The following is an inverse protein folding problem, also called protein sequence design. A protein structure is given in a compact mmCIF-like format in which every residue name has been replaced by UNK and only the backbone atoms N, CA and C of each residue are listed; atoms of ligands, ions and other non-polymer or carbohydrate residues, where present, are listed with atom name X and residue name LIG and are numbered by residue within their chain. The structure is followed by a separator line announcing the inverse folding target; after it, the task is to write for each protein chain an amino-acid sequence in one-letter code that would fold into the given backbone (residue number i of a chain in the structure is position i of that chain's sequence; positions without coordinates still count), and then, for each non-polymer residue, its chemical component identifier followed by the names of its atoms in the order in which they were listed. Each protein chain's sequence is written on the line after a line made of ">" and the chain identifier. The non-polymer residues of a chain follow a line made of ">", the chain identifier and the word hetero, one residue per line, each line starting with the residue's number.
data_IF_210281644160
#
_entry.id   IF_210281644160
#
_cell.length_a   1.000
_cell.length_b   1.000
_cell.length_c   1.000
_cell.angle_alpha   90.00
_cell.angle_beta   90.00
_cell.angle_gamma   90.00
#
_symmetry.space_group_name_H-M   'P 1'
#
loop_
_entity.id
_entity.type
_entity.pdbx_description
1 polymer ?
#
# COMPACT_ATOMS: atom_id res chain seq x y z
N UNK A 1 32.65 -31.19 11.29
CA UNK A 1 33.06 -31.86 10.54
C UNK A 1 31.76 -33.16 10.08
N UNK A 2 31.49 -33.07 11.77
CA UNK A 2 30.39 -34.60 11.70
C UNK A 2 28.75 -33.27 10.78
N UNK A 3 29.32 -32.34 10.27
CA UNK A 3 28.06 -31.59 9.30
C UNK A 3 28.02 -31.85 8.12
N UNK A 4 29.21 -32.15 7.26
CA UNK A 4 29.47 -32.83 5.86
C UNK A 4 28.73 -34.38 6.05
N UNK A 5 29.55 -35.22 6.78
CA UNK A 5 29.35 -36.26 6.37
C UNK A 5 27.76 -36.77 6.89
N UNK A 6 27.16 -36.22 7.68
CA UNK A 6 26.21 -36.38 7.77
C UNK A 6 25.31 -35.55 6.60
N UNK A 7 25.71 -34.44 6.48
CA UNK A 7 25.00 -34.12 5.08
C UNK A 7 24.48 -35.23 3.74
N UNK A 8 26.15 -35.74 3.50
CA UNK A 8 26.29 -37.06 2.56
C UNK A 8 25.14 -37.66 2.85
N UNK A 9 25.16 -38.41 4.09
CA UNK A 9 24.38 -39.46 4.67
C UNK A 9 22.65 -39.36 4.47
N UNK A 10 21.99 -37.88 4.72
CA UNK A 10 20.92 -37.61 4.47
C UNK A 10 20.73 -37.30 2.88
N UNK A 11 21.46 -37.17 2.06
CA UNK A 11 21.32 -36.88 0.91
C UNK A 11 21.13 -38.60 0.26
N UNK A 12 21.84 -38.91 0.75
CA UNK A 12 21.78 -41.09 0.05
C UNK A 12 21.26 -41.34 0.61
N UNK A 13 20.17 -41.64 1.96
CA UNK A 13 19.33 -42.15 2.83
C UNK A 13 17.82 -41.66 2.23
N UNK A 14 17.93 -39.92 1.77
CA UNK A 14 16.45 -39.88 1.64
C UNK A 14 16.37 -39.40 -0.08
N UNK A 15 16.92 -40.12 -0.91
CA UNK A 15 16.79 -39.86 -2.08
C UNK A 15 15.44 -40.33 -2.54
N UNK A 16 14.88 -39.66 -3.28
CA UNK A 16 13.54 -40.07 -4.13
C UNK A 16 13.01 -39.47 -5.15
N UNK A 17 12.19 -39.69 -6.06
CA UNK A 17 11.98 -39.41 -7.51
C UNK A 17 10.74 -38.06 -6.75
N UNK A 18 10.83 -36.80 -7.40
CA UNK A 18 9.81 -34.99 -7.03
C UNK A 18 9.61 -35.10 -8.16
N UNK A 19 8.50 -34.64 -8.24
CA UNK A 19 7.54 -34.19 -9.06
C UNK A 19 7.94 -32.22 -9.20
N UNK A 20 8.56 -31.98 -10.17
CA UNK A 20 8.48 -30.38 -10.30
C UNK A 20 8.24 -30.01 -11.63
N UNK A 21 7.70 -28.64 -11.19
CA UNK A 21 6.58 -27.86 -12.30
C UNK A 21 7.52 -26.54 -12.44
N UNK A 22 8.06 -25.83 -13.23
CA UNK A 22 8.31 -24.74 -13.80
C UNK A 22 6.97 -23.88 -14.04
N UNK A 23 6.43 -23.00 -13.15
CA UNK A 23 5.52 -22.36 -13.21
C UNK A 23 5.20 -21.18 -14.22
N UNK A 24 3.82 -20.71 -14.80
CA UNK A 24 4.48 -19.63 -15.40
C UNK A 24 4.29 -18.28 -14.95
N UNK A 25 4.96 -18.67 -13.59
CA UNK A 25 4.94 -16.86 -12.88
C UNK A 25 6.13 -16.08 -13.83
N UNK A 26 5.88 -15.42 -14.54
CA UNK A 26 6.96 -14.61 -15.37
C UNK A 26 7.12 -13.19 -15.01
N UNK A 27 7.96 -12.40 -15.17
CA UNK A 27 8.34 -11.26 -14.60
C UNK A 27 7.20 -9.85 -15.47
N UNK A 28 6.88 -10.44 -16.75
CA UNK A 28 5.92 -9.46 -17.73
C UNK A 28 4.13 -9.57 -16.92
N UNK A 29 4.21 -10.81 -16.07
CA UNK A 29 2.99 -10.58 -15.54
C UNK A 29 2.46 -10.10 -14.07
N UNK A 30 3.81 -9.96 -13.73
CA UNK A 30 3.92 -9.57 -12.05
C UNK A 30 4.08 -8.31 -12.41
N UNK A 31 5.27 -7.68 -13.16
CA UNK A 31 5.82 -6.17 -13.07
C UNK A 31 4.81 -5.67 -12.97
N UNK A 32 4.60 -4.35 -12.13
CA UNK A 32 3.76 -3.21 -12.20
C UNK A 32 4.16 -2.12 -11.51
N UNK A 33 4.04 -1.27 -11.75
CA UNK A 33 3.89 0.20 -11.31
C UNK A 33 2.81 1.07 -11.60
N UNK A 34 2.58 1.84 -11.01
CA UNK A 34 1.21 2.88 -10.95
C UNK A 34 1.90 4.70 -10.46
N UNK A 35 1.91 5.66 -11.47
CA UNK A 35 1.36 7.04 -10.98
C UNK A 35 -0.07 7.69 -10.35
N UNK A 36 -0.69 7.92 -11.73
CA UNK A 36 -2.43 7.61 -11.67
C UNK A 36 -3.34 6.71 -12.31
N UNK A 37 -3.99 6.02 -11.71
CA UNK A 37 -5.11 5.64 -11.93
C UNK A 37 -6.86 5.24 -11.29
N UNK A 38 -7.08 3.83 -11.80
CA UNK A 38 -8.72 4.33 -11.02
C UNK A 38 -9.00 4.24 -9.71
N UNK A 39 -9.81 5.06 -9.34
CA UNK A 39 -10.41 4.92 -7.67
C UNK A 39 -11.50 4.37 -7.32
N UNK A 40 -11.32 3.74 -6.25
CA UNK A 40 -12.99 3.60 -5.12
C UNK A 40 -13.86 4.83 -5.41
N UNK A 41 -14.88 3.97 -5.60
CA UNK A 41 -16.26 4.69 -5.96
C UNK A 41 -16.32 5.42 -4.56
N UNK A 42 -16.33 4.75 -3.61
CA UNK A 42 -16.83 5.25 -2.26
C UNK A 42 -15.90 5.44 -1.22
N UNK A 43 -14.99 5.06 -1.40
CA UNK A 43 -13.46 5.52 0.18
C UNK A 43 -12.92 6.19 -1.01
N UNK A 44 -12.69 6.34 -2.18
CA UNK A 44 -11.77 7.09 -3.53
C UNK A 44 -10.42 6.70 -2.85
N UNK A 45 -10.13 5.35 -2.40
CA UNK A 45 -8.67 4.83 -2.49
C UNK A 45 -8.61 4.20 -3.83
N UNK A 46 -7.29 3.81 -3.89
CA UNK A 46 -6.93 3.24 -5.27
C UNK A 46 -7.17 1.72 -4.97
N UNK A 47 -7.52 1.39 -6.20
CA UNK A 47 -8.09 0.34 -6.84
C UNK A 47 -6.86 -0.86 -6.69
N UNK A 48 -6.73 -2.19 -6.15
CA UNK A 48 -5.61 -3.00 -6.24
C UNK A 48 -5.89 -3.96 -7.85
N UNK A 49 -4.67 -4.57 -7.48
CA UNK A 49 -4.35 -5.48 -9.13
C UNK A 49 -3.45 -4.70 -9.88
N UNK A 50 -2.70 -5.56 -10.56
CA UNK A 50 -2.49 -5.19 -11.83
C UNK A 50 -3.07 -4.86 -13.08
N UNK A 51 -4.21 -5.92 -13.30
CA UNK A 51 -5.04 -5.93 -14.47
C UNK A 51 -5.93 -4.33 -14.20
N UNK A 52 -6.23 -3.87 -13.12
CA UNK A 52 -6.82 -2.23 -12.43
C UNK A 52 -5.97 -1.44 -12.54
N UNK A 53 -4.27 -1.24 -12.72
CA UNK A 53 -4.26 -0.49 -13.06
C UNK A 53 -3.91 0.00 -11.54
N UNK A 54 -3.96 -0.60 -10.29
CA UNK A 54 -4.02 -0.69 -9.53
C UNK A 54 -3.30 -0.08 -8.00
N UNK A 55 -2.92 0.36 -7.19
CA UNK A 55 -1.61 0.83 -6.12
C UNK A 55 -1.94 -0.39 -5.02
N UNK A 56 -0.50 -0.51 -4.56
CA UNK A 56 0.03 -1.44 -3.58
C UNK A 56 -0.52 -1.31 -2.16
N UNK A 57 -0.86 -2.16 -1.25
CA UNK A 57 -1.56 -2.25 -0.04
C UNK A 57 -0.71 -1.75 0.99
N UNK A 58 -1.44 -0.77 1.58
CA UNK A 58 -0.42 -0.07 3.00
C UNK A 58 -1.05 -0.75 3.84
N UNK A 59 -0.78 -1.85 4.63
CA UNK A 59 -1.06 -2.44 5.85
C UNK A 59 -1.20 -1.97 7.12
N UNK A 60 -1.74 -2.32 8.26
CA UNK A 60 -1.29 -2.08 9.52
C UNK A 60 0.30 -2.40 10.06
N UNK A 61 0.70 -3.05 9.67
CA UNK A 61 1.85 -3.27 9.86
C UNK A 61 2.84 -2.77 9.75
N UNK A 62 3.01 -2.32 8.13
CA UNK A 62 3.25 -0.97 7.18
C UNK A 62 3.08 0.15 7.99
N UNK A 63 2.35 0.64 8.73
CA UNK A 63 1.91 1.80 9.42
C UNK A 63 3.03 1.65 10.40
N UNK A 64 2.46 0.79 11.16
CA UNK A 64 3.31 0.12 12.50
C UNK A 64 4.94 0.64 12.65
N UNK A 65 5.32 0.16 11.09
CA UNK A 65 6.76 0.61 10.76
C UNK A 65 7.23 2.09 10.40
N UNK A 66 6.32 2.98 10.03
CA UNK A 66 6.38 4.19 9.94
C UNK A 66 6.62 5.18 11.25
N UNK A 67 5.22 4.58 12.17
CA UNK A 67 5.38 5.25 13.48
C UNK A 67 6.19 4.69 14.34
N UNK A 68 6.76 3.80 14.50
CA UNK A 68 8.06 3.21 14.65
C UNK A 68 9.48 4.15 14.68
N UNK A 69 9.57 4.74 13.33
CA UNK A 69 10.88 5.85 12.47
C UNK A 69 10.19 7.10 13.40
N UNK A 70 8.77 6.85 13.82
CA UNK A 70 8.84 8.48 13.67
C UNK A 70 8.29 9.62 12.93
N UNK A 71 7.91 9.07 11.77
CA UNK A 71 7.92 9.60 10.40
C UNK A 71 6.06 9.77 9.99
N UNK A 72 5.90 10.99 11.20
CA UNK A 72 4.46 11.37 11.07
C UNK A 72 3.90 11.99 9.74
N UNK A 73 4.68 12.65 8.93
CA UNK A 73 4.55 13.24 7.75
C UNK A 73 4.54 12.64 6.26
N UNK A 74 5.53 11.75 6.52
CA UNK A 74 5.41 11.04 5.13
C UNK A 74 3.76 9.85 5.68
N UNK A 75 3.94 9.28 6.63
CA UNK A 75 2.51 8.60 6.75
C UNK A 75 1.56 9.44 6.82
N UNK A 76 1.39 10.98 7.12
CA UNK A 76 0.10 12.14 6.65
C UNK A 76 0.21 11.91 4.96
N UNK A 77 1.47 11.95 4.65
CA UNK A 77 0.76 11.99 3.16
C UNK A 77 0.36 10.65 2.30
N UNK A 78 1.04 9.94 2.94
CA UNK A 78 0.25 8.29 2.31
C UNK A 78 -0.80 7.82 2.52
N UNK A 79 -1.24 8.96 3.60
CA UNK A 79 -2.75 8.61 3.85
C UNK A 79 -3.85 9.73 2.95
N UNK A 80 -3.11 10.68 2.64
CA UNK A 80 -3.96 11.87 2.23
C UNK A 80 -3.83 12.15 0.89
N UNK A 81 -2.66 12.61 0.42
CA UNK A 81 -2.40 13.56 -0.98
C UNK A 81 -1.88 11.91 -1.77
N UNK A 82 -1.62 10.89 -1.45
CA UNK A 82 -1.51 9.77 -2.10
C UNK A 82 -2.79 8.90 -2.13
N UNK A 83 -3.69 9.13 -1.62
CA UNK A 83 -4.91 7.91 -1.80
C UNK A 83 -5.98 8.32 -1.53
N UNK A 84 -6.30 9.35 -0.52
CA UNK A 84 -7.90 9.44 -0.27
C UNK A 84 -8.20 10.95 -0.41
N UNK A 85 -7.27 11.48 -0.52
CA UNK A 85 -7.66 13.18 -0.29
C UNK A 85 -7.77 13.44 -1.90
N UNK A 86 -9.22 13.84 -2.22
CA UNK A 86 -9.45 14.03 -3.44
C UNK A 86 -9.07 15.50 -3.86
N UNK A 87 -9.25 16.73 -2.83
CA UNK A 87 -8.79 18.07 -3.56
C UNK A 87 -7.10 17.71 -3.40
N UNK A 88 -6.72 17.41 -2.18
CA UNK A 88 -5.24 17.19 -2.37
C UNK A 88 -4.31 16.35 -3.28
N UNK A 89 -5.27 15.40 -4.03
CA UNK A 89 -4.25 14.72 -5.11
C UNK A 89 -4.33 15.70 -5.97
N UNK A 90 -5.39 16.24 -6.70
CA UNK A 90 -5.48 17.90 -7.70
C UNK A 90 -4.53 18.56 -7.28
N UNK A 91 -4.18 18.76 -6.37
CA UNK A 91 -3.37 19.91 -5.84
C UNK A 91 -2.42 19.77 -5.95
N UNK A 92 -1.82 18.42 -5.74
CA UNK A 92 -0.79 18.11 -5.75
C UNK A 92 0.21 17.64 -7.17
N UNK A 93 -1.01 17.10 -7.99
CA UNK A 93 -0.93 16.94 -9.18
C UNK A 93 -0.45 18.15 -10.22
N UNK A 94 -1.31 19.29 -9.50
CA UNK A 94 -0.83 20.44 -10.40
C UNK A 94 0.53 21.25 -10.06
N UNK A 95 0.44 21.02 -8.53
CA UNK A 95 1.90 21.18 -8.14
C UNK A 95 3.08 20.85 -8.70
N UNK A 96 3.06 19.24 -9.22
CA UNK A 96 4.07 19.00 -9.98
C UNK A 96 4.52 19.06 -11.32
N UNK A 97 3.04 19.41 -12.13
CA UNK A 97 2.94 19.83 -13.19
C UNK A 97 3.76 21.35 -13.30
N UNK A 98 3.56 21.83 -12.41
CA UNK A 98 4.30 23.51 -12.61
C UNK A 98 5.54 23.52 -11.83
N UNK A 99 6.16 22.44 -11.31
CA UNK A 99 7.26 22.64 -10.54
C UNK A 99 7.29 23.24 -9.17
N UNK A 100 6.40 23.56 -8.80
CA UNK A 100 6.13 24.62 -7.25
C UNK A 100 6.39 23.32 -6.27
N UNK A 101 6.59 23.89 -4.98
CA UNK A 101 6.65 22.77 -3.46
C UNK A 101 4.77 22.20 -3.46
N UNK A 102 5.04 21.22 -3.08
CA UNK A 102 3.84 20.70 -2.72
C UNK A 102 2.88 21.32 -1.66
N UNK A 103 1.57 21.25 -1.72
CA UNK A 103 0.79 21.66 -0.94
C UNK A 103 0.81 21.01 0.28
N UNK A 104 0.04 21.48 1.55
CA UNK A 104 0.02 20.65 3.19
C UNK A 104 -1.12 20.01 2.64
N UNK A 105 -1.23 18.85 3.38
CA UNK A 105 -1.70 17.69 2.94
C UNK A 105 -3.17 17.80 3.88
N UNK A 106 -4.33 17.37 3.30
CA UNK A 106 -5.28 17.80 4.13
C UNK A 106 -6.28 16.41 4.99
N UNK A 107 -7.24 16.47 5.14
CA UNK A 107 -7.69 15.39 5.58
C UNK A 107 -8.06 14.63 5.03
N UNK A 108 -7.88 12.75 5.34
CA UNK A 108 -8.75 11.81 4.32
C UNK A 108 -10.14 11.91 4.30
N UNK A 109 -10.53 11.54 2.87
CA UNK A 109 -11.65 11.12 2.81
C UNK A 109 -12.97 10.20 3.30
N UNK A 110 -11.87 8.86 3.94
CA UNK A 110 -12.34 8.09 5.25
C UNK A 110 -13.09 9.06 6.21
N UNK A 111 -11.61 9.71 6.71
CA UNK A 111 -12.28 10.00 7.84
C UNK A 111 -13.11 10.97 7.90
N UNK A 112 -13.58 11.94 6.52
CA UNK A 112 -14.80 12.67 6.39
C UNK A 112 -16.27 12.12 6.31
N UNK A 113 -16.22 10.57 5.90
CA UNK A 113 -17.21 9.39 6.25
C UNK A 113 -17.38 9.06 7.82
N UNK A 114 -16.10 8.73 8.64
CA UNK A 114 -16.42 8.32 10.03
C UNK A 114 -17.08 9.46 10.47
N UNK A 115 -16.60 11.02 10.12
CA UNK A 115 -17.29 11.83 10.96
C UNK A 115 -18.98 11.98 10.72
N UNK A 116 -19.37 11.30 9.63
CA UNK A 116 -20.69 12.32 8.96
C UNK A 116 -21.41 10.61 10.03
N UNK A 117 -20.89 9.47 10.07
CA UNK A 117 -21.71 8.26 10.66
C UNK A 117 -21.42 8.50 12.26
N UNK A 118 -20.90 9.18 12.87
CA UNK A 118 -20.68 9.76 14.38
C UNK A 118 -21.83 10.42 14.41
N UNK A 119 -21.98 11.41 13.41
CA UNK A 119 -23.39 12.60 13.71
C UNK A 119 -24.06 11.51 13.52
N UNK A 120 -24.80 10.54 12.88
CA UNK A 120 -25.67 9.97 12.63
C UNK A 120 -26.12 8.89 13.72
N UNK A 121 -25.08 8.99 15.02
CA UNK A 121 -24.91 7.89 16.17
C UNK A 121 -25.18 9.33 16.99
N UNK A 122 -25.40 10.88 17.11
CA UNK A 122 -25.79 11.57 17.68
C UNK A 122 -24.42 12.32 18.44
N UNK A 123 -23.39 11.91 17.95
CA UNK A 123 -21.84 12.61 18.38
C UNK A 123 -21.26 13.74 17.46
N UNK A 124 -20.90 14.62 18.11
CA UNK A 124 -20.33 15.32 17.04
C UNK A 124 -18.79 15.76 17.69
N UNK A 125 -18.06 15.63 16.52
CA UNK A 125 -16.60 15.92 16.38
C UNK A 125 -15.75 16.88 15.90
N UNK A 126 -15.21 17.81 16.58
CA UNK A 126 -14.80 19.41 16.32
C UNK A 126 -13.52 19.12 16.47
N UNK A 127 -12.84 19.50 15.41
CA UNK A 127 -11.49 19.99 15.19
C UNK A 127 -11.33 21.39 15.41
N UNK A 128 -10.01 21.62 15.87
CA UNK A 128 -8.82 22.62 16.07
C UNK A 128 -8.18 23.19 15.05
#
# INVERSE_FOLDING_TARGET
>A
DDCSSRGLGDVYKRQGIIYMLKLIHMVDDKMHARSIGPYSLITQQPLGGKAQFGGQRFGEMEVWALEAYGASNILRELLTVKSDDIVGRAKAYEAIVKGDNMPDTGIPESFNVLLHELRGLALDLKFD
#
